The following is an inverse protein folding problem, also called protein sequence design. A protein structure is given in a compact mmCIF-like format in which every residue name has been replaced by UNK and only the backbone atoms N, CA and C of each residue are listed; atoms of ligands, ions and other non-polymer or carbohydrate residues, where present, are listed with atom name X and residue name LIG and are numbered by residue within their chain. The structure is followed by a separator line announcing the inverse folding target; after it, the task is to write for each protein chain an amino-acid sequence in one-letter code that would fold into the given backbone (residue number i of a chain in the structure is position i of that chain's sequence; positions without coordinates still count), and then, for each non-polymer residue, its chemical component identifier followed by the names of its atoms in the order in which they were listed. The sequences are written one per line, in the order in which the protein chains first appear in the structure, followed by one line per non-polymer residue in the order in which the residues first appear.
data_IF_907690019058
#
_entry.id   IF_907690019058
#
_cell.length_a   1.000
_cell.length_b   1.000
_cell.length_c   1.000
_cell.angle_alpha   90.00
_cell.angle_beta   90.00
_cell.angle_gamma   90.00
#
_symmetry.space_group_name_H-M   'P 1'
#
loop_
_entity.id
_entity.type
_entity.pdbx_description
1 polymer ?
#
# COMPACT_ATOMS: atom_id res chain seq x y z
N UNK A 1 -6.14 -60.64 -18.73
CA UNK A 1 -6.32 -59.19 -19.20
C UNK A 1 -5.22 -58.20 -18.74
N UNK A 2 -4.75 -57.84 -19.98
CA UNK A 2 -3.32 -56.85 -19.32
C UNK A 2 -3.22 -55.94 -18.24
N UNK A 3 -1.54 -55.96 -18.11
CA UNK A 3 -1.37 -54.92 -16.78
C UNK A 3 -1.34 -53.50 -17.92
N UNK A 4 -1.01 -53.18 -19.07
CA UNK A 4 -1.44 -52.56 -19.66
C UNK A 4 -2.68 -51.13 -19.75
N UNK A 5 -3.65 -52.44 -19.57
CA UNK A 5 -5.27 -51.50 -19.04
C UNK A 5 -5.37 -50.51 -17.71
N UNK A 6 -4.16 -50.91 -16.76
CA UNK A 6 -4.80 -49.91 -15.63
C UNK A 6 -3.46 -48.64 -15.66
N UNK A 7 -2.54 -48.80 -16.54
CA UNK A 7 -1.58 -47.28 -16.76
C UNK A 7 -2.21 -46.35 -18.04
N UNK A 8 -3.62 -46.75 -18.28
CA UNK A 8 -4.31 -45.68 -19.08
C UNK A 8 -4.95 -44.92 -18.51
N UNK A 9 -5.83 -45.59 -17.39
CA UNK A 9 -6.23 -44.78 -16.24
C UNK A 9 -5.77 -43.25 -15.19
N UNK A 10 -4.57 -43.44 -15.59
CA UNK A 10 -3.86 -42.50 -14.37
C UNK A 10 -3.33 -41.40 -15.13
N UNK A 11 -3.40 -41.30 -16.42
CA UNK A 11 -3.34 -40.18 -17.37
C UNK A 11 -3.96 -39.20 -17.31
N UNK A 12 -5.24 -38.61 -16.73
CA UNK A 12 -6.04 -38.24 -17.44
C UNK A 12 -6.33 -37.67 -15.57
N UNK A 13 -5.64 -37.10 -14.77
CA UNK A 13 -5.83 -36.03 -13.79
C UNK A 13 -4.40 -34.95 -13.72
N UNK A 14 -3.89 -35.30 -14.50
CA UNK A 14 -3.29 -33.78 -15.02
C UNK A 14 -3.42 -32.50 -15.60
N UNK A 15 -4.93 -31.99 -15.18
CA UNK A 15 -5.20 -30.78 -16.33
C UNK A 15 -6.01 -30.10 -14.71
N UNK A 16 -5.66 -28.93 -15.00
CA UNK A 16 -6.91 -27.59 -14.06
C UNK A 16 -5.98 -27.80 -12.50
N UNK A 17 -4.97 -27.15 -11.95
CA UNK A 17 -4.11 -27.07 -10.79
C UNK A 17 -3.68 -25.81 -10.86
N UNK A 18 -3.41 -25.05 -12.36
CA UNK A 18 -2.87 -23.62 -11.88
C UNK A 18 -4.32 -22.37 -11.50
N UNK A 19 -3.98 -22.53 -10.45
CA UNK A 19 -4.85 -21.69 -9.93
C UNK A 19 -3.97 -20.41 -9.95
N UNK A 20 -3.89 -19.55 -11.43
CA UNK A 20 -3.46 -18.09 -11.13
C UNK A 20 -4.32 -17.81 -9.65
N UNK A 21 -3.59 -17.56 -9.16
CA UNK A 21 -4.42 -16.84 -7.32
C UNK A 21 -4.93 -15.57 -8.08
N UNK A 22 -6.08 -14.94 -7.94
CA UNK A 22 -6.09 -13.31 -8.21
C UNK A 22 -5.07 -12.82 -7.91
N UNK A 23 -4.34 -12.53 -8.83
CA UNK A 23 -3.05 -11.02 -8.92
C UNK A 23 -4.55 -9.94 -9.25
N UNK A 24 -4.48 -9.53 -7.78
CA UNK A 24 -5.68 -8.05 -7.52
C UNK A 24 -3.94 -7.45 -8.44
N UNK A 25 -4.87 -7.33 -9.86
CA UNK A 25 -3.82 -6.05 -10.63
C UNK A 25 -3.61 -5.06 -9.57
N UNK A 26 -2.76 -4.92 -9.24
CA UNK A 26 -2.29 -3.26 -8.57
C UNK A 26 -2.08 -2.19 -9.22
N UNK A 27 -3.83 -1.53 -8.82
CA UNK A 27 -3.70 -0.05 -9.66
C UNK A 27 -3.07 0.78 -9.41
N UNK A 28 -2.84 0.51 -7.51
CA UNK A 28 -1.57 1.45 -7.18
C UNK A 28 -0.65 0.62 -6.86
N UNK A 29 0.90 1.11 -6.89
CA UNK A 29 1.98 0.56 -6.67
C UNK A 29 2.87 1.13 -5.71
N UNK A 30 3.91 1.28 -4.74
CA UNK A 30 4.30 1.40 -3.82
C UNK A 30 5.52 1.48 -3.78
N UNK A 31 6.53 2.63 -3.98
CA UNK A 31 7.84 3.09 -3.75
C UNK A 31 7.72 4.08 -2.44
N UNK A 32 8.86 3.26 -1.84
CA UNK A 32 9.02 4.14 -0.42
C UNK A 32 10.44 4.28 -0.07
N UNK A 33 11.34 5.06 0.10
CA UNK A 33 13.05 5.46 0.60
C UNK A 33 12.83 6.56 1.98
N UNK A 34 14.07 6.26 2.13
CA UNK A 34 14.36 7.45 3.66
C UNK A 34 15.11 8.57 2.64
N UNK A 35 14.89 9.55 2.37
CA UNK A 35 15.64 10.63 2.47
C UNK A 35 16.81 11.33 3.45
N UNK A 36 17.82 11.48 3.57
CA UNK A 36 17.81 11.74 4.90
C UNK A 36 18.79 13.19 4.17
N UNK A 37 18.47 14.01 5.70
CA UNK A 37 18.21 15.55 5.44
C UNK A 37 19.40 15.79 6.32
N UNK A 38 19.53 15.23 7.42
CA UNK A 38 20.90 15.59 8.32
C UNK A 38 21.59 13.66 8.87
N UNK A 39 22.80 14.23 9.66
CA UNK A 39 22.70 12.76 10.37
C UNK A 39 22.33 12.60 11.55
N UNK A 40 20.97 13.17 11.88
CA UNK A 40 20.32 13.14 12.90
C UNK A 40 18.46 13.40 12.35
N UNK A 41 18.12 13.39 11.09
CA UNK A 41 17.12 13.96 10.63
C UNK A 41 16.80 13.19 9.34
N UNK A 42 15.57 12.82 9.24
CA UNK A 42 15.72 11.77 7.80
C UNK A 42 14.34 12.11 7.67
N UNK A 43 13.44 11.60 6.18
CA UNK A 43 12.01 12.07 6.19
C UNK A 43 11.83 10.39 4.96
N UNK A 44 10.95 9.74 4.96
CA UNK A 44 10.49 8.45 4.61
C UNK A 44 9.34 9.19 4.08
N UNK A 45 9.62 8.71 2.16
CA UNK A 45 9.19 9.19 1.10
C UNK A 45 7.94 7.99 0.69
N UNK A 46 6.74 7.74 1.07
CA UNK A 46 5.98 6.82 0.48
C UNK A 46 5.55 7.27 -1.00
N UNK A 47 5.78 6.60 -1.85
CA UNK A 47 5.01 7.02 -3.26
C UNK A 47 4.11 6.30 -3.57
N UNK A 48 2.95 6.84 -3.96
CA UNK A 48 1.81 5.92 -4.37
C UNK A 48 1.97 6.05 -5.93
N UNK A 49 2.55 5.38 -6.93
CA UNK A 49 1.60 5.34 -8.47
C UNK A 49 0.39 5.06 -9.03
N UNK A 50 -0.50 5.53 -9.15
CA UNK A 50 -1.89 5.47 -9.22
C UNK A 50 -2.14 5.37 -11.02
N UNK A 51 -3.14 4.28 -11.28
CA UNK A 51 -3.12 4.14 -12.68
C UNK A 51 -3.90 5.25 -13.37
N UNK A 52 -4.40 5.13 -14.33
CA UNK A 52 -5.38 6.39 -15.04
C UNK A 52 -6.58 5.80 -14.45
N UNK A 53 -7.93 6.32 -14.46
CA UNK A 53 -9.05 6.25 -13.89
C UNK A 53 -8.93 5.70 -12.59
N UNK A 54 -8.10 5.39 -12.15
CA UNK A 54 -8.10 4.83 -10.04
C UNK A 54 -7.84 6.42 -9.50
N UNK A 55 -8.33 6.12 -8.47
CA UNK A 55 -8.55 7.05 -7.51
C UNK A 55 -8.01 6.59 -6.10
N UNK A 56 -7.29 6.96 -5.23
CA UNK A 56 -6.56 6.55 -3.47
C UNK A 56 -7.29 7.70 -2.71
N UNK A 57 -7.75 7.34 -1.63
CA UNK A 57 -7.94 8.32 -0.56
C UNK A 57 -7.33 8.76 0.12
N UNK A 58 -7.58 10.31 0.20
CA UNK A 58 -6.54 10.75 0.67
C UNK A 58 -6.55 10.91 2.44
N UNK A 59 -5.64 11.31 3.35
CA UNK A 59 -5.92 11.24 4.77
C UNK A 59 -6.28 12.61 4.83
N UNK A 60 -7.26 12.46 6.50
CA UNK A 60 -8.11 13.33 7.06
C UNK A 60 -9.49 13.64 6.10
N UNK A 61 -10.03 12.27 5.50
CA UNK A 61 -11.64 12.54 5.23
C UNK A 61 -12.18 11.80 6.02
N UNK A 62 -13.77 12.58 6.65
CA UNK A 62 -14.48 12.79 8.17
C UNK A 62 -14.50 11.22 8.50
N UNK A 63 -14.18 11.61 9.72
CA UNK A 63 -14.05 10.42 11.06
C UNK A 63 -15.32 9.36 10.69
N UNK A 64 -16.45 9.97 10.28
CA UNK A 64 -17.75 8.82 9.77
C UNK A 64 -17.49 7.83 8.55
N UNK A 65 -16.72 8.75 7.67
CA UNK A 65 -16.32 7.75 6.83
C UNK A 65 -15.76 6.60 6.93
N UNK A 66 -16.09 5.71 6.34
CA UNK A 66 -15.57 4.27 5.99
C UNK A 66 -14.29 4.13 5.69
N UNK A 67 -13.86 4.91 4.77
CA UNK A 67 -12.64 4.91 4.12
C UNK A 67 -11.31 5.03 4.63
N UNK A 68 -10.53 4.28 4.39
CA UNK A 68 -9.03 4.70 5.79
C UNK A 68 -7.96 4.25 4.78
N UNK A 69 -7.20 5.09 4.49
CA UNK A 69 -5.61 5.04 4.43
C UNK A 69 -4.95 5.63 5.34
N UNK A 70 -4.11 4.75 6.20
CA UNK A 70 -3.41 4.74 7.18
C UNK A 70 -1.85 4.29 6.90
N UNK A 71 -1.22 5.00 7.99
CA UNK A 71 0.39 4.48 7.93
C UNK A 71 0.98 3.91 9.49
N UNK A 72 1.11 2.75 9.50
CA UNK A 72 1.69 2.08 10.64
C UNK A 72 3.16 1.99 10.58
N UNK A 73 3.69 1.95 11.33
CA UNK A 73 5.24 2.57 11.76
C UNK A 73 5.90 1.47 12.92
N UNK A 74 6.44 0.04 13.14
CA UNK A 74 6.78 -0.54 14.07
C UNK A 74 7.79 0.43 14.73
N UNK A 75 7.87 0.30 16.03
CA UNK A 75 8.98 1.24 16.73
C UNK A 75 9.86 0.54 16.99
N UNK A 76 11.62 1.22 16.75
CA UNK A 76 12.46 1.32 16.54
C UNK A 76 13.43 1.95 17.38
N UNK A 77 14.69 1.40 18.33
CA UNK A 77 15.39 1.80 18.91
C UNK A 77 16.55 3.13 17.74
N UNK A 78 16.62 2.74 16.50
CA UNK A 78 17.05 3.41 15.53
C UNK A 78 16.29 4.89 15.10
N UNK A 79 15.37 5.09 15.18
CA UNK A 79 14.73 6.28 15.13
C UNK A 79 13.47 6.39 15.99
N UNK A 80 12.77 7.81 16.02
CA UNK A 80 11.87 8.58 16.09
C UNK A 80 10.69 9.52 15.24
N UNK A 81 9.60 8.97 15.11
CA UNK A 81 8.76 9.77 14.47
C UNK A 81 8.59 11.48 15.04
N UNK A 82 8.54 11.85 13.90
CA UNK A 82 8.79 13.39 13.90
C UNK A 82 7.46 13.88 13.90
N UNK A 83 6.16 14.13 14.58
CA UNK A 83 4.94 14.32 13.90
C UNK A 83 3.52 13.66 12.92
N UNK A 84 2.90 13.91 12.40
CA UNK A 84 2.22 13.33 11.60
C UNK A 84 2.65 12.39 10.19
N UNK A 85 2.21 11.85 9.49
CA UNK A 85 2.36 11.68 7.90
C UNK A 85 1.63 13.03 7.20
N UNK A 86 2.50 13.25 6.06
CA UNK A 86 2.05 14.89 5.22
C UNK A 86 2.00 14.01 4.26
N UNK A 87 0.48 14.76 3.48
CA UNK A 87 0.24 14.62 2.37
C UNK A 87 0.29 15.84 1.56
N UNK A 88 0.33 16.08 0.12
CA UNK A 88 -0.29 17.53 -0.95
C UNK A 88 -1.71 17.56 -0.77
N UNK A 89 -2.07 18.97 -1.31
CA UNK A 89 -3.28 19.07 -1.69
C UNK A 89 -4.13 17.76 -1.97
N UNK A 90 -5.32 17.42 -1.96
CA UNK A 90 -5.80 16.47 -2.64
C UNK A 90 -7.03 16.93 -3.50
N UNK A 91 -7.39 16.23 -4.27
CA UNK A 91 -8.69 16.31 -5.19
C UNK A 91 -9.85 16.16 -3.74
N UNK A 92 -11.21 16.83 -4.28
CA UNK A 92 -12.42 16.60 -3.28
C UNK A 92 -13.57 16.46 -4.82
N UNK A 93 -14.36 15.50 -3.90
CA UNK A 93 -15.47 14.81 -4.98
C UNK A 93 -16.67 14.81 -4.22
N UNK A 94 -18.09 15.15 -4.41
CA UNK A 94 -19.11 14.57 -3.50
C UNK A 94 -19.39 13.24 -4.21
N UNK A 95 -19.15 12.46 -3.15
CA UNK A 95 -19.31 10.94 -2.75
C UNK A 95 -21.05 10.88 -2.40
N UNK A 96 -22.00 10.22 -4.10
CA UNK A 96 -23.08 10.25 -3.52
C UNK A 96 -23.59 8.84 -2.95
N UNK A 97 -23.05 7.90 -2.70
CA UNK A 97 -23.02 6.88 -1.49
C UNK A 97 -22.71 6.89 -0.26
N UNK A 98 -22.44 7.85 0.30
CA UNK A 98 -21.55 8.33 1.37
C UNK A 98 -22.23 9.71 1.78
N UNK A 99 -23.19 10.13 0.98
CA UNK A 99 -23.69 11.69 1.13
C UNK A 99 -22.52 12.83 1.41
N UNK A 100 -21.73 12.71 1.29
CA UNK A 100 -20.33 13.42 1.56
C UNK A 100 -19.56 14.30 0.62
N UNK A 101 -18.33 14.92 0.88
CA UNK A 101 -17.57 15.33 0.36
C UNK A 101 -16.51 14.17 0.84
N UNK A 102 -15.67 13.75 -0.05
CA UNK A 102 -14.54 12.90 -0.04
C UNK A 102 -13.14 13.52 -0.86
N UNK A 103 -12.19 13.48 -0.25
CA UNK A 103 -11.27 13.63 -0.61
C UNK A 103 -9.92 12.86 -1.07
N UNK A 104 -9.50 12.94 -2.42
CA UNK A 104 -9.00 11.72 -2.91
C UNK A 104 -7.41 12.06 -4.09
N UNK A 105 -6.79 11.25 -4.59
CA UNK A 105 -5.70 11.33 -5.50
C UNK A 105 -5.61 10.26 -6.64
N UNK A 106 -5.12 11.18 -7.67
CA UNK A 106 -5.06 10.32 -9.06
C UNK A 106 -4.02 10.45 -9.46
N UNK A 107 -3.41 9.74 -10.49
CA UNK A 107 -1.97 9.61 -10.97
C UNK A 107 -0.74 9.09 -10.21
N UNK A 108 -0.37 10.18 -9.30
CA UNK A 108 0.71 9.70 -8.20
C UNK A 108 0.32 10.71 -6.94
N UNK A 109 0.83 10.62 -5.82
CA UNK A 109 0.67 10.88 -4.29
C UNK A 109 2.41 10.49 -3.40
N UNK A 110 2.64 11.74 -3.21
CA UNK A 110 3.96 11.14 -2.25
C UNK A 110 3.95 11.55 -0.76
N UNK A 111 3.24 10.90 0.19
CA UNK A 111 3.66 11.14 1.60
C UNK A 111 5.27 11.13 2.19
N UNK A 112 5.12 11.75 3.59
CA UNK A 112 6.02 12.46 4.17
C UNK A 112 5.71 11.91 5.37
N UNK A 113 6.86 11.58 5.80
CA UNK A 113 6.78 11.27 7.29
C UNK A 113 8.59 11.53 8.04
N UNK A 114 8.34 12.57 8.16
CA UNK A 114 10.05 13.33 9.27
C UNK A 114 10.28 12.20 10.32
N UNK A 115 11.38 11.34 10.46
CA UNK A 115 11.73 11.35 11.16
C UNK A 115 13.08 12.02 12.31
N UNK A 116 13.70 11.43 13.49
CA UNK A 116 14.74 11.65 13.96
C UNK A 116 15.55 10.46 13.99
N UNK A 117 17.00 10.34 13.60
CA UNK A 117 17.86 9.40 13.57
C UNK A 117 18.69 9.33 14.82
N UNK A 118 18.92 7.93 15.29
CA UNK A 118 19.80 8.14 16.47
C UNK A 118 20.96 7.47 16.70
N UNK A 119 21.56 8.05 15.61
CA UNK A 119 23.13 7.58 15.48
C UNK A 119 23.07 5.42 15.00
N UNK A 120 22.01 4.61 15.04
CA UNK A 120 22.27 3.76 14.91
C UNK A 120 22.01 2.92 13.81
N UNK A 121 22.16 1.73 13.46
CA UNK A 121 21.95 0.93 12.24
C UNK A 121 20.23 0.50 13.03
N UNK A 122 19.67 0.37 11.85
CA UNK A 122 18.34 -0.27 11.87
C UNK A 122 17.43 -0.45 10.95
N UNK A 123 16.06 -0.88 11.00
CA UNK A 123 15.40 -0.96 9.73
C UNK A 123 13.84 -0.48 10.65
N UNK A 124 13.22 0.34 9.60
CA UNK A 124 11.97 1.25 9.74
C UNK A 124 11.40 -0.01 8.95
N UNK A 125 10.20 -0.20 9.52
CA UNK A 125 9.30 -0.62 9.23
C UNK A 125 8.36 -0.52 9.24
N UNK A 126 7.01 -0.87 8.09
CA UNK A 126 5.91 -0.12 8.39
C UNK A 126 4.75 -0.62 7.04
N UNK A 127 3.55 -0.08 7.66
CA UNK A 127 2.66 -1.00 7.23
C UNK A 127 1.52 0.27 6.41
N UNK A 128 1.33 0.38 5.37
CA UNK A 128 -0.06 1.40 4.26
C UNK A 128 -1.11 0.50 4.32
N UNK A 129 -1.93 0.79 4.76
CA UNK A 129 -3.76 0.81 4.31
C UNK A 129 -4.17 1.32 3.77
N UNK A 130 -4.38 1.20 2.45
CA UNK A 130 -5.29 1.87 1.64
C UNK A 130 -6.21 1.29 0.64
N UNK A 131 -7.15 2.49 0.23
CA UNK A 131 -8.51 1.46 -0.49
C UNK A 131 -7.90 2.29 -1.92
N UNK A 132 -8.02 1.35 -3.61
CA UNK A 132 -8.09 2.03 -4.76
C UNK A 132 -9.94 1.75 -5.42
N UNK A 133 -9.72 2.74 -6.06
CA UNK A 133 -11.43 2.83 -6.32
C UNK A 133 -11.67 3.62 -7.66
N UNK A 134 -11.89 2.83 -8.79
CA UNK A 134 -12.44 3.46 -9.56
C UNK A 134 -13.94 4.12 -9.77
N UNK A 135 -14.37 4.78 -11.03
CA UNK A 135 -15.97 5.45 -11.07
C UNK A 135 -16.64 4.07 -10.67
N UNK A 136 -16.61 3.14 -11.09
CA UNK A 136 -17.44 1.87 -10.79
C UNK A 136 -17.55 1.23 -9.75
N UNK A 137 -16.07 0.60 -9.44
CA UNK A 137 -15.77 -0.26 -8.45
C UNK A 137 -14.82 0.42 -7.11
N UNK A 138 -15.05 -0.31 -5.81
CA UNK A 138 -13.78 0.20 -4.86
C UNK A 138 -13.54 -1.50 -4.86
N UNK A 139 -12.08 -1.44 -4.70
CA UNK A 139 -11.53 -2.73 -4.28
C UNK A 139 -11.44 -2.69 -2.34
N UNK A 140 -11.83 -3.83 -1.85
CA UNK A 140 -11.52 -3.69 -0.37
C UNK A 140 -10.23 -2.98 0.46
N UNK A 141 -10.02 -2.48 1.43
CA UNK A 141 -9.07 -2.08 1.59
C UNK A 141 -7.71 -3.18 1.48
N UNK A 142 -6.34 -2.76 1.32
CA UNK A 142 -5.38 -3.58 1.15
C UNK A 142 -4.22 -3.17 2.08
N UNK A 143 -3.17 -4.06 2.61
CA UNK A 143 -2.45 -3.77 3.19
C UNK A 143 -0.57 -3.77 2.19
N UNK A 144 0.08 -2.78 2.13
CA UNK A 144 1.29 -2.52 1.92
C UNK A 144 2.33 -2.58 3.12
N UNK A 145 3.19 -3.59 3.08
CA UNK A 145 4.29 -3.88 3.89
C UNK A 145 5.39 -3.23 3.00
N UNK A 146 6.65 -2.24 4.61
CA UNK A 146 7.39 -1.92 3.78
C UNK A 146 9.08 -1.99 4.66
N UNK A 147 10.12 -2.22 4.51
CA UNK A 147 11.11 -2.16 5.11
C UNK A 147 12.11 -1.05 4.41
N UNK A 148 12.73 -0.40 5.53
CA UNK A 148 14.21 0.29 5.25
C UNK A 148 15.04 0.37 5.32
N UNK A 149 16.39 0.05 5.20
CA UNK A 149 17.58 0.22 6.39
C UNK A 149 17.86 1.18 6.46
N UNK A 150 18.55 1.35 7.81
CA UNK A 150 19.18 2.63 8.34
C UNK A 150 20.63 2.17 8.50
N UNK A 151 21.73 3.08 7.60
CA UNK A 151 23.05 2.54 7.77
C UNK A 151 23.63 4.02 8.53
N UNK A 152 24.35 3.35 9.64
CA UNK A 152 25.28 4.87 10.21
C UNK A 152 26.03 4.50 9.65
#
# INVERSE_FOLDING_TARGET
MNRLAILVMTVFMMFCGHAKGQTSTGQITWECTLKRKSPDEGEILMKARIAPGWHMYALGNSPNSPIKTNFKFKPDSSYQLLGTVTQPTPLSKFEKLLGMPVTYFENEVEFGQRIKLKGKNGTIRGTIQFMQCSDQVCVPPQDFGFALKIFN
#
